data_IF_093000046267
#
_entry.id   IF_093000046267
#
_cell.length_a   1.000
_cell.length_b   1.000
_cell.length_c   1.000
_cell.angle_alpha   90.00
_cell.angle_beta   90.00
_cell.angle_gamma   90.00
#
_symmetry.space_group_name_H-M   'P 1'
#
loop_
_entity.id
_entity.type
_entity.pdbx_description
1 polymer ?
#
# COMPACT_ATOMS: atom_id res chain seq x y z
N UNK A 1 -4.02 -17.70 -22.73
CA UNK A 1 -4.98 -16.97 -22.05
C UNK A 1 -3.99 -16.33 -20.96
N UNK A 2 -4.29 -14.89 -20.77
CA UNK A 2 -2.96 -14.08 -19.66
C UNK A 2 -4.18 -14.75 -18.48
N UNK A 3 -3.59 -15.39 -17.71
CA UNK A 3 -3.98 -15.30 -16.15
C UNK A 3 -3.98 -14.02 -15.51
N UNK A 4 -4.58 -13.49 -14.69
CA UNK A 4 -4.92 -11.84 -13.97
C UNK A 4 -4.64 -12.37 -12.81
N UNK A 5 -4.31 -11.30 -12.09
CA UNK A 5 -4.30 -11.52 -10.31
C UNK A 5 -5.71 -11.78 -9.60
N UNK A 6 -6.92 -11.61 -10.00
CA UNK A 6 -7.95 -12.13 -9.81
C UNK A 6 -8.43 -13.84 -10.27
N UNK A 7 -8.27 -13.96 -10.76
CA UNK A 7 -8.18 -15.84 -11.27
C UNK A 7 -7.48 -15.99 -10.44
N UNK A 8 -6.25 -15.98 -9.84
CA UNK A 8 -5.20 -16.53 -8.92
C UNK A 8 -5.45 -16.30 -8.10
N UNK A 9 -6.15 -15.22 -7.47
CA UNK A 9 -6.67 -15.50 -6.02
C UNK A 9 -7.91 -16.03 -5.77
N UNK A 10 -9.14 -16.20 -6.73
CA UNK A 10 -9.68 -17.34 -7.08
C UNK A 10 -9.69 -18.66 -7.25
N UNK A 11 -8.55 -19.29 -7.69
CA UNK A 11 -7.88 -20.46 -7.59
C UNK A 11 -7.34 -20.40 -5.87
N UNK A 12 -6.71 -19.74 -5.77
CA UNK A 12 -5.81 -19.88 -4.11
C UNK A 12 -7.08 -19.86 -2.90
N UNK A 13 -8.24 -19.06 -3.16
CA UNK A 13 -9.51 -19.35 -2.47
C UNK A 13 -10.14 -20.47 -2.47
N UNK A 14 -9.79 -21.09 -3.56
CA UNK A 14 -10.82 -22.49 -4.06
C UNK A 14 -9.62 -23.73 -3.57
N UNK A 15 -8.78 -23.56 -2.65
CA UNK A 15 -7.57 -24.24 -2.08
C UNK A 15 -6.40 -24.85 -2.85
N UNK A 16 -6.30 -23.77 -4.13
CA UNK A 16 -4.98 -24.37 -5.02
C UNK A 16 -4.17 -23.92 -4.18
N UNK A 17 -2.84 -24.82 -4.18
CA UNK A 17 -1.44 -25.07 -3.24
C UNK A 17 -0.37 -23.70 -4.23
N UNK A 18 -0.39 -23.88 -6.10
CA UNK A 18 0.25 -23.11 -5.90
C UNK A 18 -0.15 -21.79 -6.28
N UNK A 19 -1.15 -21.85 -6.36
CA UNK A 19 -1.98 -20.44 -6.02
C UNK A 19 -1.53 -19.55 -5.01
N UNK A 20 -2.17 -20.18 -3.52
CA UNK A 20 -1.66 -19.84 -2.02
C UNK A 20 -0.37 -19.65 -2.05
N UNK A 21 0.89 -20.44 -2.44
CA UNK A 21 2.50 -20.17 -2.78
C UNK A 21 2.20 -18.92 -3.25
N UNK A 22 2.28 -18.44 -4.25
CA UNK A 22 2.20 -16.87 -4.91
C UNK A 22 2.06 -15.95 -3.94
N UNK A 23 0.63 -16.33 -3.33
CA UNK A 23 0.27 -14.89 -2.43
C UNK A 23 1.08 -15.07 -0.99
N UNK A 24 1.68 -16.28 -1.08
CA UNK A 24 2.33 -16.50 0.48
C UNK A 24 3.70 -15.96 0.16
N UNK A 25 4.75 -15.88 -1.31
CA UNK A 25 5.84 -15.41 -1.88
C UNK A 25 5.57 -13.65 -1.77
N UNK A 26 4.94 -13.35 -2.73
CA UNK A 26 3.95 -11.28 -2.72
C UNK A 26 4.15 -11.34 -1.10
N UNK A 27 3.37 -11.74 0.34
CA UNK A 27 3.64 -11.20 1.16
C UNK A 27 5.06 -11.49 1.98
N UNK A 28 5.56 -12.19 1.53
CA UNK A 28 7.36 -12.48 2.28
C UNK A 28 8.17 -11.21 1.22
N UNK A 29 7.85 -10.49 0.16
CA UNK A 29 8.48 -10.30 -0.63
C UNK A 29 7.88 -8.69 -0.15
N UNK A 30 6.72 -8.22 -0.09
CA UNK A 30 6.11 -6.80 0.51
C UNK A 30 6.68 -6.67 1.77
N UNK A 31 6.61 -7.96 2.56
CA UNK A 31 7.01 -7.57 4.22
C UNK A 31 8.17 -7.30 4.29
N UNK A 32 9.64 -7.90 3.57
CA UNK A 32 10.81 -7.60 3.24
C UNK A 32 10.82 -5.46 3.17
N UNK A 33 10.46 -5.63 1.64
CA UNK A 33 10.55 -4.32 1.10
C UNK A 33 9.62 -3.09 2.32
N UNK A 34 8.82 -3.69 2.72
CA UNK A 34 8.03 -2.50 4.05
C UNK A 34 9.16 -2.16 5.14
N UNK A 35 9.69 -3.26 4.94
CA UNK A 35 10.42 -2.96 6.65
C UNK A 35 11.90 -2.11 6.65
N UNK A 36 12.42 -2.50 4.95
CA UNK A 36 13.46 -1.75 4.08
C UNK A 36 12.97 -0.44 4.36
N UNK A 37 11.68 0.25 4.15
CA UNK A 37 11.32 1.35 4.25
C UNK A 37 10.96 1.74 5.60
N UNK A 38 10.29 1.57 6.29
CA UNK A 38 10.71 1.66 7.95
C UNK A 38 11.76 1.77 8.40
N UNK A 39 12.90 1.06 8.54
CA UNK A 39 14.14 1.39 8.66
C UNK A 39 14.68 2.56 7.91
N UNK A 40 14.44 2.51 6.72
CA UNK A 40 15.72 3.86 6.46
C UNK A 40 14.59 5.40 6.53
N UNK A 41 13.49 5.20 6.36
CA UNK A 41 12.79 6.22 6.77
C UNK A 41 11.79 6.76 7.62
N UNK A 42 11.86 5.85 8.74
CA UNK A 42 10.86 5.83 9.94
C UNK A 42 9.87 7.03 9.52
N UNK A 43 8.94 6.29 9.02
CA UNK A 43 7.89 6.84 8.95
C UNK A 43 6.77 6.77 9.43
N UNK A 44 5.70 7.57 9.55
CA UNK A 44 4.49 7.57 11.21
C UNK A 44 3.35 6.32 10.17
N UNK A 45 3.85 6.69 8.97
CA UNK A 45 2.33 6.09 7.91
C UNK A 45 3.14 5.28 6.77
N UNK A 46 2.69 4.30 6.77
CA UNK A 46 2.47 3.57 5.31
C UNK A 46 1.14 3.26 4.57
N UNK A 47 0.32 3.79 3.58
CA UNK A 47 -0.58 3.38 2.95
C UNK A 47 -0.72 2.82 1.75
N UNK A 48 -1.15 1.54 1.55
CA UNK A 48 -0.55 0.77 0.47
C UNK A 48 -2.10 0.50 -0.42
N UNK A 49 -2.27 1.27 -1.75
CA UNK A 49 -2.96 0.65 -2.84
C UNK A 49 -2.66 -0.07 -3.61
N UNK A 50 -3.42 0.00 -4.81
CA UNK A 50 -3.75 -0.27 -6.34
C UNK A 50 -4.38 -2.27 -6.23
N UNK A 51 -5.12 -2.21 -7.47
CA UNK A 51 -6.24 -3.19 -7.55
C UNK A 51 -5.92 -4.49 -6.65
N UNK A 52 -4.66 -5.01 -6.90
CA UNK A 52 -4.25 -6.47 -6.50
C UNK A 52 -4.29 -6.57 -5.20
N UNK A 53 -4.17 -5.56 -4.33
CA UNK A 53 -4.75 -5.54 -2.75
C UNK A 53 -6.12 -5.45 -2.57
N UNK A 54 -6.87 -4.42 -3.51
CA UNK A 54 -8.34 -4.56 -3.39
C UNK A 54 -8.65 -6.10 -3.56
N UNK A 55 -8.56 -6.58 -4.74
CA UNK A 55 -9.14 -7.73 -5.38
C UNK A 55 -8.65 -8.97 -4.33
N UNK A 56 -7.32 -9.01 -3.44
CA UNK A 56 -6.56 -10.22 -2.70
C UNK A 56 -6.08 -9.59 -1.55
N UNK A 57 -5.70 -8.64 -1.27
CA UNK A 57 -5.34 -8.01 -0.23
C UNK A 57 -5.59 -9.08 1.30
N UNK A 58 -6.69 -9.49 1.41
CA UNK A 58 -6.63 -10.88 1.94
C UNK A 58 -5.86 -12.03 2.02
N UNK A 59 -5.25 -12.17 0.80
CA UNK A 59 -4.33 -13.73 0.79
C UNK A 59 -2.94 -13.44 1.46
N UNK A 60 -2.43 -12.24 1.52
CA UNK A 60 -1.23 -11.69 1.39
C UNK A 60 -0.65 -10.31 2.54
N UNK A 61 -2.31 -9.56 3.03
CA UNK A 61 -1.31 -8.00 3.51
C UNK A 61 -0.99 -8.76 4.57
N UNK A 62 -1.75 -9.52 5.44
CA UNK A 62 -1.73 -9.75 6.78
C UNK A 62 0.01 -10.60 6.97
N UNK A 63 0.23 -11.70 6.12
CA UNK A 63 1.82 -12.25 5.59
C UNK A 63 3.25 -10.78 5.76
N UNK A 64 2.48 -10.11 5.17
CA UNK A 64 3.40 -8.73 5.02
C UNK A 64 3.98 -7.90 5.96
N UNK A 65 2.21 -7.66 6.51
CA UNK A 65 2.72 -7.13 8.01
C UNK A 65 3.50 -7.62 9.30
N UNK A 66 3.25 -9.30 9.10
CA UNK A 66 3.84 -10.29 10.25
C UNK A 66 5.17 -9.72 9.95
N UNK A 67 6.01 -9.95 8.72
CA UNK A 67 7.09 -9.99 7.77
C UNK A 67 7.45 -8.93 8.07
N UNK A 68 7.06 -7.76 8.01
CA UNK A 68 7.56 -6.64 8.39
C UNK A 68 7.89 -6.07 9.74
N UNK A 69 7.29 -6.36 10.91
CA UNK A 69 7.25 -6.21 12.22
C UNK A 69 8.40 -7.17 12.75
N UNK A 70 8.30 -8.24 12.26
CA UNK A 70 9.56 -8.82 12.23
C UNK A 70 11.35 -8.58 11.91
N UNK A 71 11.39 -7.77 10.66
CA UNK A 71 12.72 -7.38 9.84
C UNK A 71 13.18 -6.00 10.35
N UNK A 72 11.54 -5.03 11.08
CA UNK A 72 11.67 -3.47 10.96
C UNK A 72 12.35 -3.53 12.58
N UNK A 73 13.10 -2.09 12.53
CA UNK A 73 13.26 -1.61 14.00
C UNK A 73 12.23 -1.32 14.75
N UNK A 74 11.96 -2.14 16.31
CA UNK A 74 11.34 -1.63 17.14
C UNK A 74 10.68 -0.20 17.18
N UNK A 75 11.88 0.60 17.76
CA UNK A 75 11.19 2.14 17.96
C UNK A 75 9.84 2.72 16.54
N UNK A 76 10.66 2.63 15.71
CA UNK A 76 9.77 2.84 14.67
C UNK A 76 8.11 2.46 14.33
N UNK A 77 8.35 1.02 14.67
CA UNK A 77 6.83 0.33 14.85
C UNK A 77 5.83 0.74 16.22
N UNK A 78 6.26 1.45 17.09
CA UNK A 78 5.75 2.27 18.01
C UNK A 78 4.49 3.21 17.06
N UNK A 79 4.74 3.75 16.46
CA UNK A 79 4.27 5.43 16.06
C UNK A 79 3.62 4.83 14.23
N UNK A 80 3.82 3.90 13.69
CA UNK A 80 3.64 3.50 12.18
C UNK A 80 2.32 2.98 12.40
N UNK A 81 1.81 3.55 10.95
CA UNK A 81 0.49 2.89 10.64
C UNK A 81 0.44 2.34 9.96
N UNK A 82 0.32 1.30 9.52
CA UNK A 82 0.03 0.35 8.01
C UNK A 82 -1.34 0.30 7.82
N UNK A 83 -1.61 1.23 6.62
CA UNK A 83 -3.43 1.52 6.38
C UNK A 83 -3.63 1.01 4.31
N UNK A 84 -4.46 0.50 5.01
CA UNK A 84 -5.21 0.44 3.17
C UNK A 84 -5.69 1.54 2.51
N UNK A 85 -5.11 2.01 1.37
CA UNK A 85 -6.00 2.85 0.60
C UNK A 85 -7.58 2.79 0.30
N UNK A 86 -8.47 3.85 0.74
CA UNK A 86 -9.89 3.67 1.06
C UNK A 86 -10.31 4.26 -0.48
N UNK A 87 -9.80 5.25 -0.93
CA UNK A 87 -9.80 5.99 -2.69
C UNK A 87 -10.03 5.06 -3.60
N UNK A 88 -9.54 4.31 -3.70
CA UNK A 88 -9.22 3.22 -4.74
C UNK A 88 -9.03 3.84 -6.11
N UNK A 89 -9.98 3.74 -7.35
CA UNK A 89 -9.64 4.41 -8.47
C UNK A 89 -9.61 6.01 -8.37
N UNK A 90 -10.53 6.22 -7.67
CA UNK A 90 -11.07 8.23 -6.77
C UNK A 90 -9.69 8.73 -6.81
N UNK A 91 -8.48 7.95 -6.37
CA UNK A 91 -7.12 8.30 -5.66
C UNK A 91 -7.12 9.46 -6.59
N UNK A 92 -6.25 8.93 -8.35
CA UNK A 92 -5.85 10.10 -9.35
C UNK A 92 -6.65 11.21 -9.35
N UNK A 93 -8.13 11.18 -9.37
CA UNK A 93 -8.81 12.15 -9.93
C UNK A 93 -8.74 13.00 -8.11
N UNK A 94 -9.43 13.00 -7.06
CA UNK A 94 -8.96 13.45 -5.75
C UNK A 94 -7.53 14.15 -6.00
N UNK A 95 -6.59 13.24 -6.22
CA UNK A 95 -5.16 14.01 -5.56
C UNK A 95 -4.90 15.15 -7.14
N UNK A 96 -5.63 15.21 -8.23
CA UNK A 96 -5.55 16.34 -9.05
C UNK A 96 -6.29 17.31 -8.42
N UNK A 97 -7.57 17.13 -8.12
CA UNK A 97 -8.32 18.52 -7.79
C UNK A 97 -7.35 19.16 -6.28
N UNK A 98 -7.06 18.19 -4.98
CA UNK A 98 -6.44 18.68 -4.05
C UNK A 98 -5.28 19.74 -4.82
N UNK A 99 -4.14 19.22 -5.78
CA UNK A 99 -3.22 19.65 -5.89
C UNK A 99 -3.66 20.86 -6.91
N UNK A 100 -4.50 21.23 -7.47
CA UNK A 100 -5.08 22.11 -7.96
C UNK A 100 -5.74 23.63 -7.27
N UNK A 101 -6.46 23.30 -6.18
CA UNK A 101 -6.76 23.86 -5.16
C UNK A 101 -5.38 24.67 -3.85
N UNK A 102 -4.36 23.44 -4.27
CA UNK A 102 -3.14 24.09 -3.33
C UNK A 102 -2.50 25.24 -3.99
N UNK A 103 -2.56 24.91 -5.47
CA UNK A 103 -1.79 25.88 -6.42
C UNK A 103 -2.54 27.48 -6.48
N UNK A 104 -4.08 27.24 -6.62
CA UNK A 104 -4.95 28.43 -6.52
C UNK A 104 -4.57 29.28 -5.38
N UNK A 105 -4.62 28.51 -4.12
CA UNK A 105 -4.53 29.09 -3.02
C UNK A 105 -3.26 29.97 -2.59
N UNK A 106 -2.45 29.24 -3.04
CA UNK A 106 -0.59 29.59 -3.09
C UNK A 106 -0.27 30.76 -3.79
N UNK A 107 -1.08 30.92 -4.91
CA UNK A 107 -1.07 32.05 -6.24
C UNK A 107 -2.03 33.62 -5.21
N UNK A 108 -3.02 33.21 -4.50
CA UNK A 108 -3.43 33.94 -3.99
C UNK A 108 -2.55 34.83 -2.44
N UNK A 109 -1.57 33.90 -1.98
CA UNK A 109 -0.87 34.63 -0.64
C UNK A 109 0.31 35.63 -1.60
N UNK A 110 1.05 35.31 -2.56
CA UNK A 110 1.85 36.03 -3.07
C UNK A 110 1.15 37.28 -3.82
N UNK A 111 -0.01 37.35 -3.93
CA UNK A 111 -0.36 38.50 -4.37
C UNK A 111 -1.02 39.92 -3.60
N UNK A 112 -0.89 39.09 -2.67
CA UNK A 112 -1.42 39.87 -1.00
C UNK A 112 0.05 40.40 -0.34
N UNK A 113 1.21 40.01 -0.77
CA UNK A 113 2.47 41.05 -0.39
C UNK A 113 3.10 41.85 -1.39
N UNK A 114 1.94 41.92 -2.43
CA UNK A 114 2.73 43.22 -3.66
C UNK A 114 1.81 44.27 -3.84
#
# INVERSE_FOLDING_TARGET
GELGADEIADAARAGDVDARRLFDEAGLYLGVALANYVNIFNPEMIVLGGGVLTGAGDLFFDHAERIMRQLARKEPLKYLRLERASLGDRSGPLGMIAALRDMVRGEHLERSEM
#
